data_IF_913044355425
#
_entry.id   IF_913044355425
#
_cell.length_a   1.000
_cell.length_b   1.000
_cell.length_c   1.000
_cell.angle_alpha   90.00
_cell.angle_beta   90.00
_cell.angle_gamma   90.00
#
_symmetry.space_group_name_H-M   'P 1'
#
loop_
_entity.id
_entity.type
_entity.pdbx_description
1 polymer ?
#
# COMPACT_ATOMS: atom_id res chain seq x y z
N UNK A 1 -17.03 6.64 21.98
CA UNK A 1 -19.02 6.98 21.32
C UNK A 1 -18.78 7.25 19.62
N UNK A 2 -18.31 8.99 19.17
CA UNK A 2 -18.61 9.94 17.90
C UNK A 2 -17.95 8.81 16.74
N UNK A 3 -16.84 8.42 17.10
CA UNK A 3 -16.08 7.73 16.14
C UNK A 3 -16.24 6.14 15.77
N UNK A 4 -17.58 5.65 16.80
CA UNK A 4 -17.92 3.96 16.16
C UNK A 4 -18.95 4.77 15.59
N UNK A 5 -19.68 5.55 16.01
CA UNK A 5 -21.40 5.59 15.11
C UNK A 5 -21.31 6.47 13.42
N UNK A 6 -19.61 7.21 13.64
CA UNK A 6 -19.48 7.88 12.27
C UNK A 6 -18.88 6.60 11.50
N UNK A 7 -18.28 5.24 11.69
CA UNK A 7 -17.69 4.31 11.15
C UNK A 7 -19.27 3.95 10.83
N UNK A 8 -20.08 3.41 11.90
CA UNK A 8 -21.14 2.84 11.51
C UNK A 8 -22.49 2.98 10.04
N UNK A 9 -22.80 4.71 10.00
CA UNK A 9 -22.79 5.31 9.11
C UNK A 9 -22.39 5.12 7.92
N UNK A 10 -20.53 5.36 7.62
CA UNK A 10 -20.01 4.97 6.28
C UNK A 10 -20.40 3.43 6.75
N UNK A 11 -19.89 2.41 7.00
CA UNK A 11 -20.35 0.96 6.94
C UNK A 11 -21.90 1.07 5.99
N UNK A 12 -22.84 1.55 6.15
CA UNK A 12 -24.24 1.42 5.92
C UNK A 12 -24.30 2.37 4.66
N UNK A 13 -23.56 3.11 4.23
CA UNK A 13 -23.38 3.89 3.14
C UNK A 13 -22.85 2.99 1.69
N UNK A 14 -21.93 2.67 2.12
CA UNK A 14 -21.32 1.66 0.81
C UNK A 14 -22.21 0.37 1.44
N UNK A 15 -22.61 0.06 2.39
CA UNK A 15 -23.04 -1.45 2.16
C UNK A 15 -24.51 -1.52 1.38
N UNK A 16 -24.99 -0.23 0.93
CA UNK A 16 -26.35 -0.17 0.46
C UNK A 16 -25.62 0.05 -1.35
N UNK A 17 -24.49 0.48 -1.68
CA UNK A 17 -24.04 0.04 -3.13
C UNK A 17 -23.16 -1.05 -3.37
N UNK A 18 -23.15 -1.93 -2.45
CA UNK A 18 -22.83 -3.38 -2.45
C UNK A 18 -24.32 -4.10 -2.66
N UNK A 19 -25.08 -3.97 -2.10
CA UNK A 19 -26.09 -4.92 -1.70
C UNK A 19 -26.97 -4.90 -2.90
N UNK A 20 -27.61 -4.06 -3.47
CA UNK A 20 -28.59 -3.41 -5.04
C UNK A 20 -28.35 -3.86 -5.97
N UNK A 21 -26.72 -4.52 -6.09
CA UNK A 21 -26.04 -4.34 -7.69
C UNK A 21 -26.29 -6.27 -7.79
N UNK A 22 -25.92 -7.04 -6.62
CA UNK A 22 -26.05 -8.49 -7.55
C UNK A 22 -27.20 -8.74 -8.14
N UNK A 23 -28.48 -7.77 -8.09
CA UNK A 23 -29.84 -8.18 -8.85
C UNK A 23 -30.04 -7.45 -10.19
N UNK A 24 -29.43 -6.88 -10.87
CA UNK A 24 -29.73 -6.05 -11.97
C UNK A 24 -28.70 -6.48 -13.13
N UNK A 25 -28.63 -7.81 -13.33
CA UNK A 25 -28.35 -7.98 -15.04
C UNK A 25 -29.74 -8.11 -15.47
N UNK A 26 -30.02 -7.30 -16.99
CA UNK A 26 -30.73 -7.77 -17.96
C UNK A 26 -32.39 -6.33 -17.62
N UNK A 27 -31.93 -5.64 -18.93
CA UNK A 27 -32.99 -4.65 -19.16
C UNK A 27 -32.51 -3.01 -18.73
N UNK A 28 -32.44 -1.71 -19.00
CA UNK A 28 -32.90 -1.43 -20.09
C UNK A 28 -31.75 -0.22 -20.90
N UNK A 29 -31.90 -0.11 -22.31
CA UNK A 29 -31.66 1.09 -22.96
C UNK A 29 -32.80 2.21 -22.68
N UNK A 30 -32.27 3.08 -21.88
CA UNK A 30 -33.61 4.38 -21.99
C UNK A 30 -32.37 5.48 -21.56
N UNK A 31 -32.29 6.62 -22.46
CA UNK A 31 -31.61 7.65 -22.28
C UNK A 31 -32.06 8.36 -21.18
N UNK A 32 -30.88 8.97 -20.28
CA UNK A 32 -30.96 9.95 -19.25
C UNK A 32 -29.42 9.87 -18.94
N UNK A 33 -28.72 10.91 -19.81
CA UNK A 33 -27.37 11.66 -19.68
C UNK A 33 -27.68 12.75 -18.55
N UNK A 34 -26.75 12.16 -17.77
CA UNK A 34 -27.04 13.51 -16.23
C UNK A 34 -26.02 14.24 -17.05
N UNK A 35 -26.65 15.57 -17.63
CA UNK A 35 -26.02 16.78 -17.44
C UNK A 35 -25.25 17.38 -16.26
N UNK A 36 -24.00 16.96 -16.15
CA UNK A 36 -22.89 17.81 -15.28
C UNK A 36 -22.27 18.54 -16.66
N UNK A 37 -22.13 18.38 -18.13
CA UNK A 37 -21.75 18.86 -19.50
C UNK A 37 -22.46 19.77 -19.26
N UNK A 38 -23.68 20.12 -19.01
CA UNK A 38 -25.04 20.86 -19.82
C UNK A 38 -25.15 22.46 -18.63
N UNK A 39 -24.62 22.53 -17.59
CA UNK A 39 -24.81 23.84 -16.75
C UNK A 39 -23.80 24.34 -17.09
N UNK A 40 -22.44 24.08 -17.73
CA UNK A 40 -21.40 25.33 -18.07
C UNK A 40 -21.40 25.97 -18.84
N UNK A 41 -22.33 25.81 -19.54
CA UNK A 41 -22.33 26.31 -21.10
C UNK A 41 -23.34 27.91 -20.94
N UNK A 42 -23.66 28.62 -19.39
CA UNK A 42 -24.43 29.77 -19.35
C UNK A 42 -23.82 30.75 -18.12
N UNK A 43 -22.95 30.24 -17.88
CA UNK A 43 -22.09 30.78 -16.45
C UNK A 43 -20.78 32.03 -17.06
N UNK A 44 -21.23 32.61 -18.13
CA UNK A 44 -20.23 33.78 -18.44
C UNK A 44 -20.28 34.90 -17.79
N UNK A 45 -19.36 34.92 -16.81
CA UNK A 45 -18.32 36.24 -16.30
C UNK A 45 -17.45 36.24 -15.25
N UNK A 46 -16.18 36.46 -16.21
CA UNK A 46 -15.08 37.40 -15.34
C UNK A 46 -14.42 36.68 -14.80
N UNK A 47 -12.72 36.41 -15.49
CA UNK A 47 -11.20 36.65 -15.01
C UNK A 47 -10.98 35.44 -14.69
N UNK A 48 -11.99 34.45 -13.70
CA UNK A 48 -10.85 33.28 -13.28
C UNK A 48 -11.57 31.86 -14.31
N UNK A 49 -11.99 32.31 -15.43
CA UNK A 49 -11.82 31.32 -16.37
C UNK A 49 -10.71 31.26 -17.21
N UNK A 50 -9.70 31.96 -17.35
CA UNK A 50 -8.48 31.70 -18.46
C UNK A 50 -7.95 30.86 -17.54
N UNK A 51 -7.46 30.98 -16.25
CA UNK A 51 -6.49 30.12 -15.13
C UNK A 51 -6.94 29.05 -15.34
N UNK A 52 -7.95 28.48 -15.11
CA UNK A 52 -8.75 27.47 -14.49
C UNK A 52 -9.11 26.76 -16.03
N UNK A 53 -9.19 26.94 -17.00
CA UNK A 53 -9.23 26.43 -18.42
C UNK A 53 -7.86 26.44 -19.11
N UNK A 54 -6.77 27.15 -18.70
CA UNK A 54 -5.38 26.58 -18.63
C UNK A 54 -4.82 25.69 -17.77
N UNK A 55 -5.16 25.35 -16.40
CA UNK A 55 -5.21 24.22 -16.14
C UNK A 55 -5.03 23.34 -16.16
N UNK A 56 -6.59 22.74 -16.64
CA UNK A 56 -7.57 21.99 -17.01
C UNK A 56 -6.45 21.70 -18.65
N UNK A 57 -6.34 22.57 -19.34
CA UNK A 57 -5.25 22.12 -20.89
C UNK A 57 -3.81 21.55 -20.56
N UNK A 58 -3.41 22.01 -19.51
CA UNK A 58 -2.63 21.66 -18.86
C UNK A 58 -2.43 20.03 -18.08
N UNK A 59 -3.42 19.76 -17.76
CA UNK A 59 -3.56 18.36 -17.03
C UNK A 59 -3.93 17.47 -18.10
N UNK A 60 -4.81 17.73 -19.10
CA UNK A 60 -5.10 16.67 -20.42
C UNK A 60 -3.74 16.29 -21.08
N UNK A 61 -2.46 17.62 -21.34
CA UNK A 61 -1.32 17.34 -21.84
C UNK A 61 -0.53 16.67 -21.53
N UNK A 62 -0.50 16.95 -19.93
CA UNK A 62 0.55 15.93 -18.65
C UNK A 62 -0.51 14.51 -18.97
N UNK A 63 -1.38 13.86 -18.81
CA UNK A 63 -2.29 12.99 -19.03
C UNK A 63 -1.89 11.92 -20.15
N UNK A 64 -2.26 13.06 -21.75
CA UNK A 64 -1.56 12.75 -23.06
C UNK A 64 -0.33 12.07 -23.01
N UNK A 65 0.61 12.90 -22.68
CA UNK A 65 2.53 12.35 -22.54
C UNK A 65 2.21 10.85 -21.66
N UNK A 66 1.55 11.19 -20.44
CA UNK A 66 1.63 9.93 -19.42
C UNK A 66 0.63 8.52 -20.45
N UNK A 67 -0.46 8.57 -21.10
CA UNK A 67 -0.89 7.62 -22.17
C UNK A 67 0.19 7.25 -23.01
N UNK A 68 0.89 8.18 -23.70
CA UNK A 68 2.02 7.47 -25.02
C UNK A 68 2.94 6.87 -24.17
N UNK A 69 3.48 7.99 -22.81
CA UNK A 69 4.95 6.57 -22.44
C UNK A 69 4.13 5.43 -22.31
N UNK A 70 2.79 5.16 -21.31
CA UNK A 70 2.13 3.30 -21.52
C UNK A 70 2.43 3.13 -22.86
N UNK A 71 1.87 3.69 -23.80
CA UNK A 71 1.97 2.79 -25.32
C UNK A 71 2.93 2.66 -26.08
N UNK A 72 3.92 3.67 -25.64
CA UNK A 72 5.58 3.37 -25.92
C UNK A 72 6.42 2.07 -25.49
N UNK A 73 5.89 2.09 -23.84
CA UNK A 73 6.90 1.32 -23.18
C UNK A 73 6.20 -0.24 -23.27
N UNK A 74 4.75 -0.39 -23.71
CA UNK A 74 4.09 -1.65 -24.20
C UNK A 74 4.58 -1.94 -25.40
N UNK A 75 4.28 -1.30 -26.37
CA UNK A 75 4.86 -1.60 -28.00
C UNK A 75 6.48 -1.73 -27.75
N UNK A 76 7.08 -0.99 -27.64
CA UNK A 76 8.82 -1.59 -27.36
C UNK A 76 9.28 -2.83 -26.45
N UNK A 77 8.66 -2.89 -25.41
CA UNK A 77 8.80 -3.75 -24.46
C UNK A 77 7.84 -4.82 -23.90
N UNK A 78 7.15 -4.99 -24.88
CA UNK A 78 6.03 -6.06 -24.49
C UNK A 78 6.57 -7.63 -24.43
N UNK A 79 7.74 -7.81 -25.16
CA UNK A 79 8.78 -9.38 -24.88
C UNK A 79 9.14 -9.21 -23.39
N UNK A 80 8.94 -8.32 -22.13
CA UNK A 80 9.75 -8.64 -21.12
C UNK A 80 8.57 -7.66 -20.42
N UNK A 81 7.22 -8.01 -21.05
CA UNK A 81 6.04 -8.14 -20.06
C UNK A 81 5.91 -8.58 -18.15
N UNK A 82 6.13 -10.04 -18.80
CA UNK A 82 6.59 -11.15 -17.83
C UNK A 82 7.39 -10.11 -16.40
N UNK A 83 8.44 -9.33 -16.92
CA UNK A 83 9.28 -8.91 -15.92
C UNK A 83 8.53 -7.66 -14.98
N UNK A 84 7.84 -6.71 -16.31
CA UNK A 84 7.17 -5.96 -15.66
C UNK A 84 5.90 -6.38 -14.58
N UNK A 85 5.58 -7.27 -14.92
CA UNK A 85 4.41 -7.40 -13.65
C UNK A 85 4.68 -8.25 -12.18
N UNK A 86 6.01 -8.98 -12.90
CA UNK A 86 6.82 -9.31 -11.46
C UNK A 86 6.95 -8.34 -10.52
N UNK A 87 7.94 -7.59 -10.82
CA UNK A 87 8.03 -6.12 -9.93
C UNK A 87 7.21 -5.68 -9.44
N UNK A 88 6.15 -5.45 -10.04
CA UNK A 88 4.78 -5.01 -9.46
C UNK A 88 4.26 -5.64 -8.36
N UNK A 89 3.94 -6.93 -8.63
CA UNK A 89 3.83 -8.26 -7.88
C UNK A 89 4.89 -8.41 -6.70
N UNK A 90 5.95 -8.13 -7.18
CA UNK A 90 7.22 -8.40 -6.54
C UNK A 90 7.05 -6.62 -4.71
N UNK A 91 6.88 -5.68 -5.22
CA UNK A 91 6.74 -4.52 -4.42
C UNK A 91 5.43 -4.40 -3.92
N UNK A 92 4.33 -4.56 -4.23
CA UNK A 92 3.22 -4.63 -3.28
C UNK A 92 3.57 -4.84 -2.06
N UNK A 93 2.93 -4.06 -0.78
CA UNK A 93 3.14 -4.17 0.60
C UNK A 93 2.80 -5.26 1.06
N UNK A 94 1.92 -5.99 0.69
CA UNK A 94 1.98 -7.08 0.96
C UNK A 94 3.35 -8.07 1.70
N UNK A 95 3.91 -7.83 -0.02
CA UNK A 95 5.33 -8.65 0.04
C UNK A 95 6.02 -7.92 1.76
N UNK A 96 5.62 -6.78 1.44
CA UNK A 96 6.52 -5.98 3.05
C UNK A 96 6.42 -6.86 4.05
N UNK A 97 5.35 -7.08 4.41
CA UNK A 97 4.62 -7.40 5.63
C UNK A 97 4.58 -9.13 5.85
N UNK A 98 4.88 -9.76 4.70
CA UNK A 98 4.94 -11.22 4.58
C UNK A 98 6.56 -11.63 4.74
N UNK A 99 7.18 -11.35 3.79
CA UNK A 99 8.24 -11.58 3.29
C UNK A 99 9.62 -10.93 4.56
N UNK A 100 9.43 -9.12 3.72
CA UNK A 100 10.65 -8.43 4.20
C UNK A 100 10.33 -8.05 5.57
N UNK A 101 8.77 -8.03 6.66
CA UNK A 101 9.39 -7.88 7.81
C UNK A 101 9.94 -8.72 8.67
N UNK A 102 9.52 -10.38 8.68
CA UNK A 102 9.74 -11.24 9.29
C UNK A 102 11.70 -11.54 8.88
N UNK A 103 11.83 -11.65 7.49
CA UNK A 103 13.49 -11.49 7.56
C UNK A 103 13.82 -10.19 8.15
N UNK A 104 13.61 -9.24 8.15
CA UNK A 104 14.18 -8.19 8.72
C UNK A 104 13.58 -8.47 11.07
N UNK A 105 13.31 -8.98 11.53
CA UNK A 105 12.68 -9.39 12.58
C UNK A 105 13.44 -9.85 12.49
N UNK A 106 13.45 -11.25 12.57
CA UNK A 106 14.78 -12.36 12.92
C UNK A 106 15.97 -11.66 12.65
N UNK A 107 16.22 -10.76 11.60
CA UNK A 107 17.68 -10.36 12.27
C UNK A 107 18.52 -9.26 12.69
N UNK A 108 17.56 -7.96 12.78
CA UNK A 108 17.32 -6.72 13.33
C UNK A 108 16.11 -6.33 13.96
N UNK A 109 15.63 -6.95 15.15
CA UNK A 109 14.32 -6.53 15.57
C UNK A 109 13.93 -5.15 15.26
N UNK A 110 14.63 -4.15 16.03
CA UNK A 110 14.29 -2.66 15.78
C UNK A 110 14.07 -2.06 14.68
N UNK A 111 14.96 -2.30 13.62
CA UNK A 111 15.17 -1.87 12.40
C UNK A 111 13.37 -2.54 11.85
N UNK A 112 13.06 -3.65 11.62
CA UNK A 112 12.04 -4.10 11.52
C UNK A 112 10.93 -3.84 11.80
N UNK A 113 10.84 -3.23 13.51
CA UNK A 113 9.88 -2.50 13.67
C UNK A 113 9.81 -1.24 13.13
N UNK A 114 10.85 -0.53 12.72
CA UNK A 114 10.62 0.63 12.16
C UNK A 114 10.60 0.65 10.79
N UNK A 115 10.94 -0.87 9.70
CA UNK A 115 10.22 -0.83 8.88
C UNK A 115 8.72 -0.28 8.64
N UNK A 116 7.87 -1.55 9.70
CA UNK A 116 6.30 -1.55 10.12
C UNK A 116 5.36 -0.29 10.14
N UNK A 117 6.76 0.59 11.23
CA UNK A 117 6.03 2.06 11.46
C UNK A 117 6.27 3.07 9.85
N UNK A 118 6.70 2.75 8.83
CA UNK A 118 7.54 3.80 7.81
C UNK A 118 6.13 2.71 6.78
N UNK A 119 6.07 1.97 6.74
CA UNK A 119 4.98 1.00 5.67
C UNK A 119 3.61 1.84 6.40
N UNK A 120 3.12 1.69 7.68
CA UNK A 120 2.04 1.82 7.95
C UNK A 120 1.88 3.41 7.72
N UNK A 121 2.47 4.16 8.01
CA UNK A 121 2.36 5.29 8.33
C UNK A 121 2.36 6.08 6.54
N UNK A 122 3.08 5.64 5.50
CA UNK A 122 3.60 5.99 4.54
C UNK A 122 2.49 5.19 3.58
N UNK A 123 2.04 4.65 3.90
CA UNK A 123 0.54 3.66 3.11
C UNK A 123 -0.75 4.53 3.58
N UNK A 124 -0.58 4.90 4.97
CA UNK A 124 -2.23 6.28 5.43
C UNK A 124 -1.72 7.41 4.94
N UNK A 125 -0.26 7.82 4.58
CA UNK A 125 -0.06 9.35 3.59
C UNK A 125 -0.65 9.16 2.29
N UNK A 126 -0.26 8.08 1.61
CA UNK A 126 -0.65 7.67 0.62
C UNK A 126 -2.17 7.72 0.38
N UNK A 127 -3.06 6.98 1.17
CA UNK A 127 -4.15 7.03 1.48
C UNK A 127 -4.95 8.11 1.33
N UNK A 128 -4.30 9.44 2.56
CA UNK A 128 -4.85 10.71 2.51
C UNK A 128 -5.01 11.26 0.80
N UNK A 129 -3.51 11.35 0.43
CA UNK A 129 -3.29 12.34 -0.29
C UNK A 129 -4.09 11.76 -1.85
N UNK A 130 -4.25 10.73 -1.51
CA UNK A 130 -5.80 10.03 -3.19
C UNK A 130 -6.46 10.17 -2.95
N UNK A 131 -7.39 10.82 -1.26
CA UNK A 131 -8.36 11.39 -1.07
C UNK A 131 -8.24 13.11 -1.64
N UNK A 132 -7.56 13.54 -1.21
CA UNK A 132 -7.40 14.84 -1.35
C UNK A 132 -6.91 15.44 -2.66
N UNK A 133 -6.06 14.58 -3.57
CA UNK A 133 -5.99 14.66 -4.30
C UNK A 133 -7.02 14.24 -6.50
N UNK A 134 -7.27 13.49 -6.27
CA UNK A 134 -8.70 12.69 -6.63
C UNK A 134 -8.43 12.54 -8.00
N UNK A 135 -7.01 12.14 -8.30
CA UNK A 135 -6.59 11.96 -9.83
C UNK A 135 -6.89 10.78 -10.50
N UNK A 136 -7.24 10.95 -12.10
CA UNK A 136 -7.32 9.54 -12.83
C UNK A 136 -6.31 8.92 -13.14
N UNK A 137 -6.33 7.97 -13.59
CA UNK A 137 -5.63 6.68 -13.96
C UNK A 137 -5.57 6.79 -15.69
N UNK A 138 -4.47 5.70 -16.02
CA UNK A 138 -4.48 5.67 -17.34
C UNK A 138 -5.67 5.07 -18.12
N UNK A 139 -5.86 4.00 -17.98
CA UNK A 139 -6.75 2.90 -18.52
C UNK A 139 -8.17 3.37 -18.82
N UNK A 140 -8.72 3.69 -17.71
CA UNK A 140 -10.18 4.71 -17.86
C UNK A 140 -9.87 6.36 -18.49
N UNK A 141 -9.02 6.99 -17.88
CA UNK A 141 -8.71 8.50 -18.82
C UNK A 141 -8.85 8.14 -20.26
N UNK A 142 -7.82 7.37 -20.79
CA UNK A 142 -8.04 7.37 -22.44
C UNK A 142 -9.35 7.12 -22.73
N UNK A 143 -10.09 6.43 -22.19
CA UNK A 143 -11.53 6.30 -22.47
C UNK A 143 -12.60 7.10 -22.71
N UNK A 144 -12.99 7.69 -21.52
CA UNK A 144 -12.96 8.92 -21.60
C UNK A 144 -12.70 10.50 -21.61
N UNK A 145 -12.20 10.82 -21.80
CA UNK A 145 -11.36 11.99 -22.40
C UNK A 145 -11.49 12.47 -23.56
N UNK A 146 -12.04 13.64 -23.79
CA UNK A 146 -12.17 14.27 -25.23
C UNK A 146 -11.41 14.77 -25.77
N UNK A 147 -10.16 14.73 -25.19
CA UNK A 147 -9.04 15.33 -25.54
C UNK A 147 -8.43 15.36 -27.04
N UNK A 148 -8.18 14.07 -27.36
CA UNK A 148 -7.94 13.77 -28.51
C UNK A 148 -9.04 13.66 -29.62
N UNK A 149 -9.98 14.12 -29.41
CA UNK A 149 -11.04 14.70 -30.31
C UNK A 149 -11.63 13.45 -31.51
N UNK A 150 -11.46 13.71 -32.70
CA UNK A 150 -11.17 12.46 -33.62
C UNK A 150 -10.71 12.05 -34.31
N UNK A 151 -9.38 11.66 -33.22
CA UNK A 151 -8.52 11.70 -33.53
C UNK A 151 -8.09 9.69 -33.27
N UNK A 152 -7.18 8.91 -33.43
CA UNK A 152 -7.04 7.62 -33.00
C UNK A 152 -6.42 7.59 -31.56
N UNK A 153 -7.41 7.38 -30.66
CA UNK A 153 -6.86 7.11 -29.40
C UNK A 153 -5.66 6.56 -29.01
N UNK A 154 -4.88 6.41 -28.15
CA UNK A 154 -3.45 5.11 -28.21
C UNK A 154 -4.50 4.03 -27.32
N UNK A 155 -3.95 2.95 -28.10
CA UNK A 155 -4.27 1.88 -27.65
C UNK A 155 -2.89 1.26 -26.32
N UNK A 156 -3.66 0.88 -25.23
CA UNK A 156 -3.15 0.42 -23.66
C UNK A 156 -3.68 -0.88 -23.30
N UNK A 157 -2.56 -1.39 -23.49
CA UNK A 157 -3.14 -2.68 -22.77
C UNK A 157 -3.59 -2.76 -21.51
N UNK A 158 -4.79 -3.62 -20.61
CA UNK A 158 -4.34 -4.09 -19.22
C UNK A 158 -4.09 -5.48 -18.91
N UNK A 159 -3.58 -5.50 -17.45
CA UNK A 159 -3.26 -6.59 -17.18
C UNK A 159 -4.23 -7.18 -15.36
N UNK A 160 -3.86 -8.19 -15.20
CA UNK A 160 -4.82 -7.96 -13.82
C UNK A 160 -4.46 -7.20 -12.99
N UNK A 161 -3.25 -6.13 -12.52
CA UNK A 161 -3.11 -5.78 -11.63
C UNK A 161 -3.45 -3.91 -12.45
N UNK A 162 -4.10 -4.09 -13.01
CA UNK A 162 -4.52 -2.09 -13.49
C UNK A 162 -5.38 -1.88 -13.10
N UNK A 163 -6.30 -2.71 -12.91
CA UNK A 163 -7.88 -2.18 -11.99
C UNK A 163 -7.99 -1.94 -10.84
N UNK A 164 -7.00 -1.33 -10.22
CA UNK A 164 -7.39 -0.90 -8.63
C UNK A 164 -8.35 0.18 -8.97
N UNK A 165 -9.08 0.41 -7.51
CA UNK A 165 -10.23 1.25 -7.58
C UNK A 165 -9.93 2.11 -6.40
N UNK A 166 -8.55 2.55 -6.15
CA UNK A 166 -8.76 3.88 -5.96
C UNK A 166 -8.22 4.86 -6.81
N UNK A 167 -7.95 6.12 -5.83
CA UNK A 167 -7.59 7.15 -7.42
C UNK A 167 -6.14 7.17 -7.30
N UNK A 168 -5.49 7.77 -8.56
CA UNK A 168 -4.30 7.21 -8.95
C UNK A 168 -2.95 8.05 -8.08
N UNK A 169 -3.59 9.15 -7.66
CA UNK A 169 -2.34 9.88 -7.21
C UNK A 169 -2.20 10.17 -5.70
N UNK A 170 -0.96 9.71 -4.94
CA UNK A 170 0.34 9.48 -5.77
C UNK A 170 0.39 7.94 -5.60
N UNK A 171 1.24 7.23 -6.39
CA UNK A 171 1.33 5.85 -6.74
C UNK A 171 1.46 5.29 -5.23
N UNK A 172 0.27 4.08 -5.14
CA UNK A 172 0.82 3.65 -3.55
C UNK A 172 2.14 2.59 -3.87
N UNK A 173 2.22 2.24 -4.97
CA UNK A 173 3.48 0.77 -5.21
C UNK A 173 4.82 1.40 -4.89
N UNK A 174 5.14 2.50 -5.57
CA UNK A 174 6.04 3.28 -5.88
C UNK A 174 6.55 3.92 -4.52
N UNK A 175 5.24 4.27 -3.99
CA UNK A 175 5.63 4.91 -2.29
C UNK A 175 5.75 4.43 -1.19
N UNK A 176 5.21 3.21 -1.74
CA UNK A 176 5.31 1.86 -0.64
C UNK A 176 6.87 1.50 -0.64
N UNK A 177 7.52 1.20 -1.97
CA UNK A 177 8.40 0.49 -2.47
C UNK A 177 10.03 1.66 -1.97
N UNK A 178 9.92 3.18 -2.17
CA UNK A 178 10.79 4.25 -1.87
C UNK A 178 10.60 4.06 -0.10
N UNK A 179 9.69 4.20 0.50
CA UNK A 179 9.67 4.31 2.08
C UNK A 179 10.57 2.99 2.80
N UNK A 180 10.11 2.04 2.18
CA UNK A 180 10.70 0.69 2.39
C UNK A 180 11.69 0.45 2.16
N UNK A 181 12.84 0.86 0.80
CA UNK A 181 13.84 0.29 0.70
C UNK A 181 14.74 1.79 1.19
N UNK A 182 14.47 2.53 1.08
CA UNK A 182 15.06 3.87 1.50
C UNK A 182 15.35 3.37 3.28
N UNK A 183 14.51 2.88 4.29
CA UNK A 183 14.70 2.50 5.32
C UNK A 183 15.48 1.12 5.79
N UNK A 184 15.46 0.47 4.61
CA UNK A 184 16.40 -1.02 4.96
C UNK A 184 17.86 0.08 4.29
N UNK A 185 17.89 0.49 3.30
CA UNK A 185 19.25 0.91 2.88
C UNK A 185 19.96 1.91 3.91
N UNK A 186 19.48 2.19 4.79
CA UNK A 186 19.92 3.76 5.96
C UNK A 186 19.89 2.77 6.76
N UNK A 187 19.44 1.62 7.14
CA UNK A 187 19.68 1.04 8.29
C UNK A 187 20.60 -0.27 7.68
N UNK A 188 21.14 -1.20 6.44
CA UNK A 188 22.29 -1.19 6.23
C UNK A 188 23.65 -0.34 6.21
N UNK A 189 23.32 0.69 5.64
CA UNK A 189 24.67 1.72 5.40
C UNK A 189 25.04 1.95 7.28
N UNK A 190 23.96 2.06 8.06
CA UNK A 190 24.36 2.81 9.47
C UNK A 190 24.56 1.20 10.36
N UNK A 191 24.32 -0.29 9.43
CA UNK A 191 25.25 -1.30 10.17
C UNK A 191 26.93 -1.50 9.95
N UNK A 192 26.35 -1.26 8.58
CA UNK A 192 27.75 -1.66 8.20
C UNK A 192 28.88 -0.71 8.38
N UNK A 193 28.95 0.52 8.44
CA UNK A 193 29.45 1.69 8.64
C UNK A 193 29.73 1.72 10.17
N UNK A 194 29.13 1.31 11.33
CA UNK A 194 29.59 1.20 12.40
C UNK A 194 31.03 1.13 12.57
N UNK A 195 31.61 -0.22 11.85
CA UNK A 195 32.80 -0.30 11.87
C UNK A 195 33.71 0.45 10.95
N UNK A 196 35.01 1.66 11.90
CA UNK A 196 36.36 2.04 11.76
C UNK A 196 36.72 1.12 10.50
N UNK A 197 36.89 1.68 9.33
CA UNK A 197 37.36 1.12 7.89
C UNK A 197 37.65 2.25 6.75
N UNK A 198 38.39 1.89 5.74
CA UNK A 198 39.06 2.81 4.77
C UNK A 198 37.43 3.68 4.12
N UNK A 199 37.98 4.97 4.09
CA UNK A 199 37.39 6.05 3.75
C UNK A 199 36.62 5.00 1.89
N UNK A 200 37.47 4.74 1.28
CA UNK A 200 37.27 4.35 -0.21
C UNK A 200 36.19 3.26 -0.05
N UNK A 201 36.22 2.42 1.09
CA UNK A 201 35.26 1.07 1.49
C UNK A 201 33.84 1.82 1.66
N UNK A 202 34.02 2.73 2.94
CA UNK A 202 32.80 3.49 3.01
C UNK A 202 31.77 4.27 1.87
N UNK A 203 33.04 4.92 1.14
CA UNK A 203 32.12 5.39 -0.04
C UNK A 203 31.88 4.76 -1.20
N UNK A 204 32.06 3.40 -1.26
CA UNK A 204 31.73 2.16 -2.26
C UNK A 204 30.14 1.78 -1.71
N UNK A 205 30.12 1.39 -0.36
CA UNK A 205 29.09 1.28 -0.07
C UNK A 205 27.33 1.86 0.05
N UNK A 206 28.45 2.99 0.24
CA UNK A 206 27.10 4.10 0.26
C UNK A 206 26.86 4.01 -1.26
N UNK A 207 27.56 4.19 -1.95
CA UNK A 207 27.54 4.91 -3.40
C UNK A 207 26.43 2.90 -4.03
N UNK A 208 26.77 2.24 -3.51
CA UNK A 208 26.50 0.88 -4.26
C UNK A 208 25.41 0.84 -3.44
N UNK A 209 24.57 1.01 -2.19
CA UNK A 209 23.39 1.22 -1.90
C UNK A 209 22.46 2.11 -2.52
N UNK A 210 22.65 2.92 -2.42
CA UNK A 210 22.14 4.19 -3.18
C UNK A 210 22.11 4.12 -4.64
N UNK A 211 22.82 3.36 -5.12
CA UNK A 211 22.20 3.03 -6.81
C UNK A 211 21.64 1.91 -6.71
N UNK A 212 21.49 0.90 -5.77
CA UNK A 212 20.53 0.29 -5.86
C UNK A 212 19.74 0.26 -5.73
N UNK A 213 19.03 1.47 -4.64
CA UNK A 213 17.65 1.65 -4.29
C UNK A 213 17.37 2.32 -5.63
N UNK A 214 17.97 3.17 -6.32
CA UNK A 214 17.54 4.17 -7.63
C UNK A 214 17.24 2.66 -8.80
N UNK A 215 17.96 1.92 -8.62
CA UNK A 215 17.57 1.15 -9.53
C UNK A 215 16.22 -0.08 -9.66
N UNK A 216 16.38 0.28 -7.84
CA UNK A 216 14.71 -0.61 -7.72
C UNK A 216 13.58 0.68 -8.14
N UNK A 217 13.66 1.73 -7.73
CA UNK A 217 12.74 2.71 -8.19
C UNK A 217 12.36 3.07 -9.49
N UNK A 218 13.61 2.73 -10.62
CA UNK A 218 13.23 3.06 -11.85
C UNK A 218 12.68 1.45 -12.43
N UNK A 219 12.61 0.55 -12.03
CA UNK A 219 12.01 -0.72 -12.19
C UNK A 219 10.11 -0.56 -11.79
N UNK A 220 10.17 -0.61 -10.33
CA UNK A 220 9.34 -0.24 -9.59
C UNK A 220 8.84 0.89 -10.77
N UNK A 221 8.58 2.02 -11.25
CA UNK A 221 7.95 3.44 -12.20
C UNK A 221 7.49 3.06 -13.05
N UNK A 222 8.46 2.01 -13.97
CA UNK A 222 8.32 1.93 -15.23
C UNK A 222 7.41 0.33 -15.06
N UNK A 223 7.42 -0.01 -13.75
CA UNK A 223 6.42 -1.32 -14.03
C UNK A 223 5.34 -0.89 -14.12
N UNK A 224 5.00 0.46 -13.44
CA UNK A 224 3.55 0.68 -12.31
C UNK A 224 3.07 1.55 -13.83
N UNK A 225 3.85 2.23 -14.66
CA UNK A 225 3.78 3.17 -15.77
C UNK A 225 3.05 2.15 -16.74
N UNK A 226 3.77 0.65 -17.26
CA UNK A 226 3.24 -0.46 -18.08
C UNK A 226 2.23 -0.93 -18.39
N UNK A 227 2.33 -1.16 -16.65
CA UNK A 227 0.83 -2.05 -16.55
C UNK A 227 -0.64 -0.48 -16.32
N UNK A 228 -0.61 0.65 -17.10
CA UNK A 228 -1.44 1.56 -17.38
C UNK A 228 -2.11 1.91 -15.60
N UNK A 229 -1.62 1.53 -14.78
CA UNK A 229 -1.73 1.92 -13.28
C UNK A 229 -1.90 3.11 -13.34
N UNK A 230 -0.49 3.88 -13.66
CA UNK A 230 -0.47 5.52 -12.58
C UNK A 230 0.45 5.66 -14.44
N UNK A 231 0.36 6.66 -13.55
CA UNK A 231 0.74 8.11 -15.28
C UNK A 231 2.44 8.48 -14.07
N UNK A 232 3.76 8.83 -15.59
CA UNK A 232 4.63 9.24 -15.16
C UNK A 232 5.26 9.73 -13.72
N UNK A 233 4.33 11.23 -13.82
CA UNK A 233 3.92 12.06 -12.71
C UNK A 233 3.59 11.10 -11.53
N UNK A 234 2.71 10.13 -10.97
CA UNK A 234 2.02 9.78 -9.74
C UNK A 234 3.40 9.12 -9.17
N UNK A 235 3.85 8.42 -9.99
CA UNK A 235 4.85 7.32 -9.62
C UNK A 235 5.90 8.23 -8.95
N UNK A 236 6.40 9.08 -10.13
CA UNK A 236 7.61 10.42 -9.49
C UNK A 236 7.02 10.71 -7.58
N UNK A 237 5.78 11.51 -8.23
CA UNK A 237 5.67 11.73 -6.72
C UNK A 237 5.65 10.55 -5.56
N UNK A 238 4.88 9.69 -5.82
CA UNK A 238 5.05 8.55 -5.18
C UNK A 238 6.64 8.39 -4.37
N UNK A 239 7.41 8.03 -5.51
CA UNK A 239 9.01 8.67 -4.93
C UNK A 239 9.35 9.11 -3.89
N UNK A 240 9.14 10.25 -3.94
CA UNK A 240 9.50 11.73 -3.33
C UNK A 240 8.91 11.59 -1.56
N UNK A 241 7.49 11.67 -1.95
CA UNK A 241 6.78 11.34 -0.59
C UNK A 241 7.24 10.42 -0.21
N UNK A 242 7.58 9.20 -0.38
CA UNK A 242 8.04 8.09 0.39
C UNK A 242 9.19 8.22 0.57
N UNK A 243 9.96 8.84 0.07
CA UNK A 243 11.60 9.46 0.55
C UNK A 243 11.17 10.02 2.14
N UNK A 244 10.37 11.09 1.74
CA UNK A 244 10.13 12.14 2.54
C UNK A 244 9.50 11.40 3.99
N UNK A 245 8.85 10.74 3.48
CA UNK A 245 7.94 10.05 5.28
C UNK A 245 9.00 9.07 5.97
N UNK A 246 9.62 8.22 5.31
CA UNK A 246 10.99 7.25 5.38
C UNK A 246 12.08 8.32 6.48
N UNK A 247 12.46 9.16 5.57
CA UNK A 247 13.19 10.36 6.57
C UNK A 247 12.65 11.02 7.78
N UNK A 248 11.55 11.38 7.82
CA UNK A 248 10.96 12.16 8.76
C UNK A 248 10.79 10.81 9.89
N UNK A 249 10.21 10.04 9.74
CA UNK A 249 10.01 8.95 10.74
C UNK A 249 11.54 8.04 11.43
N UNK A 250 12.62 8.36 10.26
CA UNK A 250 13.81 8.02 10.86
C UNK A 250 14.50 8.95 11.84
N UNK A 251 13.98 9.62 11.76
CA UNK A 251 14.33 10.98 12.58
C UNK A 251 13.30 11.00 14.27
N UNK A 252 12.21 9.89 14.26
CA UNK A 252 11.31 9.66 14.99
C UNK A 252 11.84 8.99 16.64
N UNK A 253 12.52 9.60 17.37
CA UNK A 253 13.12 8.41 18.28
C UNK A 253 12.20 7.62 19.37
N UNK A 254 10.81 8.00 19.74
CA UNK A 254 9.93 7.79 20.49
C UNK A 254 9.66 6.38 19.91
N UNK A 255 9.46 5.89 18.46
CA UNK A 255 8.66 4.33 17.82
C UNK A 255 9.55 3.52 19.19
N UNK A 256 11.05 3.78 19.09
CA UNK A 256 11.26 2.23 20.18
C UNK A 256 10.85 2.66 21.45
N UNK A 257 10.25 3.56 21.98
CA UNK A 257 10.01 3.18 22.99
C UNK A 257 8.57 3.62 23.33
N UNK A 258 8.13 3.34 22.51
CA UNK A 258 6.43 2.77 21.73
C UNK A 258 6.05 1.87 23.14
N UNK A 259 4.98 2.34 24.03
CA UNK A 259 3.94 1.36 24.76
C UNK A 259 3.16 0.86 24.07
N UNK A 260 2.42 -0.66 24.38
CA UNK A 260 1.15 -0.89 24.32
C UNK A 260 0.48 0.33 23.69
N UNK A 261 0.04 1.00 24.62
CA UNK A 261 -1.03 2.12 24.65
C UNK A 261 -0.98 3.62 23.39
N UNK A 262 0.19 3.44 23.74
CA UNK A 262 0.58 4.58 22.14
C UNK A 262 0.76 3.54 20.66
N UNK A 263 0.54 2.24 20.92
CA UNK A 263 0.35 1.81 19.23
C UNK A 263 -1.40 1.87 18.93
N UNK A 264 -2.39 1.31 19.96
CA UNK A 264 -3.10 1.24 19.81
C UNK A 264 -4.05 2.78 20.01
N UNK A 265 -3.08 3.96 20.59
CA UNK A 265 -4.16 5.33 20.18
C UNK A 265 -3.42 6.17 18.97
N UNK A 266 -2.43 5.63 18.68
CA UNK A 266 -1.84 5.61 16.97
C UNK A 266 -2.82 4.90 15.83
N UNK A 267 -3.24 3.64 16.00
CA UNK A 267 -3.85 3.12 15.06
C UNK A 267 -5.60 3.71 15.56
N UNK A 268 -5.72 4.35 16.30
CA UNK A 268 -7.54 4.82 16.72
C UNK A 268 -7.05 6.15 15.97
N UNK A 269 -6.29 6.79 16.34
CA UNK A 269 -5.95 8.03 15.61
C UNK A 269 -5.88 8.12 14.23
N UNK A 270 -5.26 7.15 13.54
CA UNK A 270 -4.90 7.56 11.81
C UNK A 270 -6.22 6.95 11.48
N UNK A 271 -7.39 5.92 11.65
CA UNK A 271 -8.68 5.58 11.86
C UNK A 271 -9.31 7.07 11.92
N UNK A 272 -9.21 7.64 13.01
CA UNK A 272 -10.11 8.37 13.47
C UNK A 272 -10.34 9.88 11.71
N UNK A 273 -8.72 10.38 12.01
CA UNK A 273 -8.52 11.18 10.91
C UNK A 273 -9.18 10.58 9.48
N UNK A 274 -8.71 9.93 9.17
CA UNK A 274 -9.16 8.91 7.69
C UNK A 274 -10.53 9.15 7.87
N UNK A 275 -11.58 8.70 8.77
CA UNK A 275 -12.92 8.84 8.49
C UNK A 275 -13.43 10.30 9.10
N UNK A 276 -12.37 10.97 9.53
CA UNK A 276 -13.18 12.14 9.57
C UNK A 276 -13.05 13.17 8.33
N UNK A 277 -11.81 13.40 7.38
CA UNK A 277 -11.39 13.49 6.10
C UNK A 277 -12.19 12.91 5.29
N UNK A 278 -12.48 11.96 5.38
CA UNK A 278 -13.94 10.99 4.70
C UNK A 278 -14.94 11.44 4.45
N UNK A 279 -15.42 11.83 5.58
CA UNK A 279 -16.46 12.37 6.05
C UNK A 279 -16.75 13.65 5.47
N UNK A 280 -15.41 14.63 5.57
CA UNK A 280 -15.77 15.77 5.20
C UNK A 280 -15.42 16.11 3.99
N UNK A 281 -14.87 15.43 3.05
CA UNK A 281 -15.20 15.45 1.31
C UNK A 281 -16.49 15.10 0.99
N UNK A 282 -16.67 14.42 1.71
CA UNK A 282 -18.30 13.51 1.19
C UNK A 282 -19.74 15.29 1.57
N UNK A 283 -19.49 15.85 2.56
CA UNK A 283 -20.13 16.81 3.10
C UNK A 283 -19.97 17.65 2.42
N UNK A 284 -18.67 18.04 1.70
CA UNK A 284 -18.46 18.96 0.60
C UNK A 284 -19.10 18.57 -0.86
N UNK A 285 -19.55 17.08 -0.82
CA UNK A 285 -19.77 17.09 -2.20
C UNK A 285 -18.89 15.81 -3.17
N UNK A 286 -18.04 15.66 -2.73
CA UNK A 286 -17.13 15.25 -3.43
C UNK A 286 -17.51 13.56 -3.61
N UNK A 287 -17.41 12.83 -4.03
CA UNK A 287 -18.26 11.78 -4.64
C UNK A 287 -16.91 10.54 -4.29
N UNK A 288 -16.71 9.97 -3.33
CA UNK A 288 -15.12 9.10 -2.86
C UNK A 288 -15.54 7.72 -3.69
N UNK A 289 -16.93 7.59 -4.31
CA UNK A 289 -16.78 5.66 -5.14
C UNK A 289 -16.99 6.25 -6.68
N UNK A 290 -16.53 7.49 -6.91
CA UNK A 290 -16.66 7.90 -8.46
C UNK A 290 -15.41 6.38 -8.66
N UNK A 291 -13.76 6.63 -8.26
CA UNK A 291 -13.08 5.87 -8.53
C UNK A 291 -12.87 4.50 -9.01
N UNK A 292 -14.06 3.81 -7.81
CA UNK A 292 -14.58 2.63 -7.81
C UNK A 292 -16.00 2.41 -8.70
N UNK A 293 -16.68 3.64 -9.46
CA UNK A 293 -17.12 3.11 -10.50
C UNK A 293 -16.40 3.30 -11.88
N UNK A 294 -15.57 4.14 -12.00
CA UNK A 294 -14.71 3.99 -13.01
C UNK A 294 -14.07 2.65 -13.27
N UNK A 295 -13.14 2.44 -12.10
CA UNK A 295 -12.34 0.66 -12.40
C UNK A 295 -13.34 -0.57 -12.78
N UNK A 296 -14.58 -0.57 -12.04
CA UNK A 296 -15.67 -1.30 -12.72
C UNK A 296 -16.00 -1.02 -14.08
N UNK A 297 -16.36 0.01 -14.47
CA UNK A 297 -16.70 0.29 -15.81
C UNK A 297 -15.75 0.02 -16.68
N UNK A 298 -14.42 0.55 -17.04
CA UNK A 298 -13.41 0.56 -17.78
C UNK A 298 -12.67 -0.48 -17.60
N UNK A 299 -12.39 -1.62 -16.35
CA UNK A 299 -11.98 -2.50 -16.85
C UNK A 299 -12.32 -3.63 -17.61
N UNK A 300 -11.70 -4.53 -18.24
CA UNK A 300 -11.91 -5.58 -19.23
C UNK A 300 -12.21 -6.69 -18.39
N UNK A 301 -12.06 -6.95 -17.60
CA UNK A 301 -12.03 -8.66 -16.84
C UNK A 301 -12.66 -7.88 -15.71
N UNK A 302 -14.07 -8.15 -14.37
CA UNK A 302 -14.50 -8.05 -13.91
C UNK A 302 -13.47 -8.35 -12.36
N UNK A 303 -13.17 -9.90 -12.56
CA UNK A 303 -12.12 -10.23 -11.87
C UNK A 303 -10.93 -9.86 -11.48
N UNK A 304 -10.85 -8.68 -12.65
CA UNK A 304 -9.07 -7.82 -12.04
C UNK A 304 -9.41 -7.06 -11.33
N UNK A 305 -10.83 -6.57 -11.38
CA UNK A 305 -11.02 -5.40 -10.25
C UNK A 305 -10.57 -5.50 -8.72
N UNK A 306 -9.78 -5.10 -8.54
CA UNK A 306 -9.03 -5.44 -6.93
C UNK A 306 -9.83 -4.33 -5.86
N UNK A 307 -10.56 -4.99 -5.36
CA UNK A 307 -11.50 -4.19 -4.23
C UNK A 307 -10.40 -3.72 -2.86
N UNK A 308 -9.60 -4.68 -2.78
CA UNK A 308 -7.92 -5.32 -1.65
C UNK A 308 -7.47 -3.56 -1.80
N UNK A 309 -7.61 -2.85 -2.95
CA UNK A 309 -6.75 -1.81 -3.46
C UNK A 309 -7.47 -0.87 -2.74
N UNK A 310 -9.03 -0.71 -2.23
CA UNK A 310 -9.90 0.16 -1.61
C UNK A 310 -9.11 0.91 -0.73
N UNK A 311 -8.97 2.54 -0.66
CA UNK A 311 -8.85 3.27 0.35
C UNK A 311 -9.07 3.21 1.70
N UNK A 312 -10.33 2.50 1.29
CA UNK A 312 -11.36 1.98 3.36
C UNK A 312 -10.40 0.73 3.58
N UNK A 313 -10.12 -0.45 2.96
CA UNK A 313 -9.13 -1.30 3.28
C UNK A 313 -7.81 -1.36 3.63
N UNK A 314 -6.60 -0.70 2.50
CA UNK A 314 -5.75 -0.08 2.73
C UNK A 314 -5.73 0.29 4.22
N UNK A 315 -6.60 1.27 4.83
CA UNK A 315 -6.86 1.57 6.22
C UNK A 315 -6.99 0.79 7.14
N UNK A 316 -8.00 -0.20 7.00
CA UNK A 316 -8.35 -1.48 8.00
C UNK A 316 -6.73 -2.55 7.90
N UNK A 317 -6.17 -2.32 7.17
CA UNK A 317 -4.72 -3.18 6.96
C UNK A 317 -3.70 -2.80 7.77
N UNK A 318 -3.70 -1.43 7.39
CA UNK A 318 -2.54 -0.75 8.64
C UNK A 318 -2.82 -0.46 9.52
N UNK A 319 -3.87 -0.45 10.08
CA UNK A 319 -4.75 -0.20 11.71
C UNK A 319 -4.52 -1.54 12.29
N UNK A 320 -4.51 -2.63 11.60
CA UNK A 320 -4.18 -4.34 11.91
C UNK A 320 -3.14 -4.29 12.14
N UNK A 321 -1.95 -4.54 11.16
CA UNK A 321 -0.76 -4.39 11.16
C UNK A 321 -0.28 -3.59 12.26
N UNK A 322 -0.59 -2.16 12.63
CA UNK A 322 0.58 -2.08 13.43
C UNK A 322 -0.44 -2.29 15.22
N UNK A 323 -1.87 -2.63 15.27
CA UNK A 323 -2.29 -2.70 16.67
C UNK A 323 -1.51 -4.77 16.61
N UNK A 324 -1.55 -5.39 15.52
CA UNK A 324 -0.75 -6.65 16.12
C UNK A 324 0.31 -6.76 16.34
N UNK A 325 1.62 -5.61 15.87
CA UNK A 325 3.20 -5.43 16.32
C UNK A 325 2.88 -4.62 17.28
N UNK A 326 2.08 -4.07 18.21
CA UNK A 326 2.35 -3.57 19.43
C UNK A 326 1.96 -4.80 20.49
N UNK A 327 0.77 -5.51 20.02
CA UNK A 327 0.28 -6.66 21.31
C UNK A 327 0.93 -7.88 21.32
N UNK A 328 2.19 -7.65 19.80
CA UNK A 328 2.91 -8.61 19.65
C UNK A 328 4.10 -8.62 20.37
N UNK A 329 4.78 -7.42 20.22
CA UNK A 329 6.07 -7.08 21.65
C UNK A 329 5.80 -7.23 22.74
N UNK A 330 4.40 -6.51 22.86
CA UNK A 330 3.64 -6.11 24.56
C UNK A 330 3.26 -7.87 25.30
N UNK A 331 2.89 -9.00 24.39
CA UNK A 331 2.69 -9.98 24.86
C UNK A 331 3.72 -10.58 26.23
N UNK A 332 3.37 -11.57 26.68
CA UNK A 332 3.54 -12.04 27.48
C UNK A 332 4.46 -13.14 26.84
N UNK A 333 4.00 -13.89 25.66
CA UNK A 333 4.26 -14.69 24.34
C UNK A 333 5.76 -14.14 24.35
N UNK A 334 6.09 -13.09 24.15
CA UNK A 334 7.33 -12.06 23.32
C UNK A 334 8.36 -12.17 24.74
N UNK A 335 7.99 -12.11 25.93
CA UNK A 335 8.85 -11.42 27.25
C UNK A 335 9.39 -13.02 27.19
N UNK A 336 8.44 -14.43 27.27
CA UNK A 336 9.07 -15.25 27.39
C UNK A 336 10.21 -16.37 26.35
N UNK A 337 9.74 -16.00 25.20
CA UNK A 337 10.92 -15.91 24.06
C UNK A 337 11.98 -15.30 24.36
N UNK A 338 12.31 -13.81 24.20
CA UNK A 338 12.85 -13.25 24.53
C UNK A 338 13.92 -13.40 25.43
N UNK A 339 13.72 -13.71 26.88
CA UNK A 339 14.52 -13.99 27.92
C UNK A 339 14.95 -14.92 27.97
N UNK A 340 14.50 -16.33 27.13
CA UNK A 340 14.89 -17.13 26.57
C UNK A 340 16.12 -17.20 25.25
N UNK A 341 15.85 -16.26 24.97
CA UNK A 341 16.86 -15.94 23.80
C UNK A 341 18.18 -15.75 24.11
N UNK A 342 17.60 -14.82 24.65
CA UNK A 342 19.01 -13.75 26.04
C UNK A 342 19.94 -14.64 26.34
N UNK A 343 18.82 -15.69 27.35
CA UNK A 343 20.11 -16.91 27.97
C UNK A 343 20.81 -17.67 27.74
N UNK A 344 20.20 -17.54 25.97
CA UNK A 344 21.14 -18.63 25.31
C UNK A 344 21.74 -18.60 23.95
N UNK A 345 22.50 -17.38 23.96
CA UNK A 345 23.38 -16.63 23.14
C UNK A 345 23.70 -17.41 22.25
N UNK A 346 24.45 -18.81 22.45
CA UNK A 346 25.47 -19.46 21.49
C UNK A 346 24.48 -20.21 20.32
N UNK A 347 23.16 -20.11 20.39
CA UNK A 347 22.22 -20.51 19.73
C UNK A 347 21.55 -20.26 18.53
N UNK A 348 22.31 -18.83 19.10
CA UNK A 348 21.38 -17.60 18.08
C UNK A 348 20.72 -17.64 16.40
N UNK A 349 22.02 -17.90 16.33
CA UNK A 349 22.19 -18.05 14.32
C UNK A 349 20.98 -19.30 14.47
N UNK A 350 20.81 -20.49 14.12
CA UNK A 350 20.26 -21.18 14.03
C UNK A 350 18.88 -21.60 15.11
N UNK A 351 18.68 -20.79 16.15
CA UNK A 351 17.73 -20.20 16.35
C UNK A 351 16.81 -19.22 15.79
N UNK A 352 17.06 -18.00 15.12
CA UNK A 352 16.61 -17.07 13.98
C UNK A 352 16.29 -17.96 12.70
N UNK A 353 17.17 -19.13 11.90
CA UNK A 353 17.10 -19.60 11.19
C UNK A 353 15.68 -20.26 11.37
N UNK A 354 15.18 -21.14 11.89
CA UNK A 354 14.08 -22.17 12.70
C UNK A 354 13.64 -20.91 12.45
N UNK A 355 13.11 -19.90 13.49
CA UNK A 355 12.04 -18.91 13.57
C UNK A 355 11.28 -17.87 12.64
N UNK A 356 12.64 -18.09 11.25
CA UNK A 356 12.35 -17.27 9.69
C UNK A 356 11.86 -18.40 9.34
N UNK A 357 12.57 -19.35 8.68
CA UNK A 357 11.68 -20.68 8.12
C UNK A 357 10.41 -20.74 8.48
N UNK A 358 10.15 -21.19 10.33
CA UNK A 358 8.91 -21.41 10.34
C UNK A 358 7.53 -20.48 10.35
N UNK A 359 8.43 -18.79 10.59
CA UNK A 359 7.21 -17.59 10.29
C UNK A 359 6.79 -17.75 8.96
N UNK A 360 7.87 -17.95 8.03
CA UNK A 360 7.63 -17.47 6.40
C UNK A 360 6.47 -19.08 6.00
N UNK A 361 7.00 -20.21 6.63
CA UNK A 361 5.70 -21.32 6.48
C UNK A 361 4.30 -21.12 6.55
N UNK A 362 4.56 -20.81 8.54
CA UNK A 362 2.94 -19.94 8.86
C UNK A 362 2.00 -19.35 7.80
N UNK A 363 2.86 -18.08 7.79
CA UNK A 363 2.26 -17.22 7.13
C UNK A 363 2.15 -17.03 5.45
N UNK A 364 2.71 -18.36 4.84
CA UNK A 364 2.25 -18.60 3.58
C UNK A 364 1.20 -19.61 3.74
N UNK A 365 0.93 -20.69 4.54
CA UNK A 365 0.23 -21.53 4.04
C UNK A 365 -1.02 -20.53 4.88
N UNK A 366 -1.62 -19.70 5.51
CA UNK A 366 -1.89 -18.73 6.09
C UNK A 366 -2.76 -17.80 5.16
N UNK A 367 -1.62 -17.41 4.15
CA UNK A 367 -2.18 -16.74 3.20
C UNK A 367 -3.16 -17.50 2.11
N UNK A 368 -2.45 -18.02 1.72
CA UNK A 368 -3.24 -19.24 1.06
C UNK A 368 -4.49 -19.82 1.06
N UNK A 369 -4.86 -19.85 2.63
CA UNK A 369 -6.02 -20.73 3.69
C UNK A 369 -6.89 -19.57 3.37
N UNK A 370 -6.55 -18.49 4.12
CA UNK A 370 -7.46 -17.10 4.27
C UNK A 370 -6.95 -16.10 2.79
N UNK A 371 -7.97 -16.21 1.64
CA UNK A 371 -8.36 -15.51 0.89
C UNK A 371 -9.65 -14.89 1.44
N UNK A 372 -9.43 -13.49 1.67
CA UNK A 372 -11.26 -12.56 1.74
C UNK A 372 -12.13 -13.23 0.90
N UNK A 373 -12.26 -14.06 0.30
CA UNK A 373 -13.47 -14.04 -0.83
C UNK A 373 -14.50 -12.65 -0.65
N UNK A 374 -14.47 -12.29 -1.70
CA UNK A 374 -15.78 -11.09 -1.73
C UNK A 374 -16.94 -11.43 -1.20
N UNK A 375 -16.65 -10.94 0.35
CA UNK A 375 -18.48 -11.62 1.19
C UNK A 375 -18.67 -10.33 1.44
N UNK A 376 -19.97 -10.08 1.82
CA UNK A 376 -20.40 -8.50 2.21
C UNK A 376 -19.50 -7.30 3.41
N UNK A 377 -19.31 -6.15 2.65
CA UNK A 377 -18.90 -5.45 3.61
C UNK A 377 -18.25 -5.22 4.74
N UNK A 378 -19.16 -4.96 5.55
CA UNK A 378 -18.21 -4.97 7.16
C UNK A 378 -16.88 -6.15 8.06
N UNK A 379 -17.90 -7.20 6.64
CA UNK A 379 -16.98 -8.80 7.08
C UNK A 379 -15.98 -8.50 6.54
N UNK A 380 -15.76 -8.48 5.44
CA UNK A 380 -14.18 -8.29 4.46
C UNK A 380 -13.42 -7.47 5.26
N UNK A 381 -13.60 -6.15 5.65
CA UNK A 381 -13.14 -5.08 6.50
C UNK A 381 -12.77 -5.74 7.90
N UNK A 382 -13.18 -6.05 8.21
CA UNK A 382 -13.05 -6.69 9.55
C UNK A 382 -12.15 -8.26 9.49
N UNK A 383 -12.35 -8.84 8.49
CA UNK A 383 -11.21 -9.70 7.89
C UNK A 383 -10.40 -9.59 8.07
N UNK A 384 -10.09 -8.60 7.33
CA UNK A 384 -8.95 -7.69 6.31
C UNK A 384 -7.88 -7.20 7.66
N UNK A 385 -8.44 -6.80 8.77
CA UNK A 385 -8.11 -6.08 9.83
C UNK A 385 -7.15 -7.02 10.53
N UNK A 386 -8.28 -8.43 10.82
CA UNK A 386 -7.70 -9.63 11.80
C UNK A 386 -6.62 -10.39 10.81
N UNK A 387 -6.76 -10.47 9.46
CA UNK A 387 -5.62 -11.18 9.03
C UNK A 387 -4.54 -10.23 8.53
N UNK A 388 -4.20 -8.69 9.12
CA UNK A 388 -3.35 -8.04 8.75
C UNK A 388 -2.30 -7.90 10.20
N UNK A 389 -3.22 -7.84 11.25
CA UNK A 389 -3.39 -8.19 13.05
C UNK A 389 -2.10 -9.48 12.94
N UNK A 390 -2.98 -9.98 12.09
CA UNK A 390 -2.05 -11.78 12.50
C UNK A 390 -0.35 -11.67 12.31
N UNK A 391 -0.57 -11.32 11.22
CA UNK A 391 0.89 -11.32 10.31
C UNK A 391 2.16 -10.79 11.46
N UNK A 392 2.09 -10.04 11.66
CA UNK A 392 3.35 -8.83 12.51
C UNK A 392 3.22 -9.66 14.38
N UNK A 393 1.86 -10.27 14.57
CA UNK A 393 1.32 -11.36 15.99
C UNK A 393 2.26 -12.53 15.94
N UNK A 394 2.25 -13.18 14.69
CA UNK A 394 2.52 -14.66 14.38
C UNK A 394 3.86 -14.37 14.60
N UNK A 395 4.80 -13.47 13.65
CA UNK A 395 6.19 -13.05 13.29
C UNK A 395 6.90 -12.86 14.78
N UNK A 396 6.42 -12.01 15.95
CA UNK A 396 7.33 -11.44 16.76
C UNK A 396 6.75 -11.97 17.91
N UNK A 397 5.60 -12.80 18.07
CA UNK A 397 5.32 -13.61 19.16
C UNK A 397 5.16 -14.83 19.22
N UNK A 398 4.24 -15.72 18.33
CA UNK A 398 3.68 -16.68 18.42
C UNK A 398 4.88 -18.16 17.99
N UNK A 399 5.34 -17.81 16.89
CA UNK A 399 6.28 -18.25 16.51
C UNK A 399 7.24 -18.76 16.80
N UNK A 400 7.99 -17.39 17.51
CA UNK A 400 9.39 -17.27 19.09
C UNK A 400 9.14 -18.21 19.87
N UNK A 401 7.47 -17.87 20.36
CA UNK A 401 7.07 -19.00 21.41
C UNK A 401 7.21 -20.07 21.60
N UNK A 402 6.33 -20.94 20.01
CA UNK A 402 6.31 -22.61 19.87
C UNK A 402 7.76 -22.91 19.36
N UNK A 403 8.80 -22.17 19.11
CA UNK A 403 9.68 -22.59 18.49
C UNK A 403 10.57 -22.90 20.07
N UNK A 404 10.81 -21.86 20.59
CA UNK A 404 11.06 -22.01 21.98
C UNK A 404 10.97 -23.22 22.98
N UNK A 405 9.90 -23.32 23.05
CA UNK A 405 8.74 -24.18 23.97
C UNK A 405 8.95 -26.00 23.42
N UNK A 406 9.27 -25.82 22.07
CA UNK A 406 9.45 -26.88 21.29
C UNK A 406 11.62 -27.69 21.67
N UNK A 407 11.67 -26.70 21.54
CA UNK A 407 13.12 -26.47 21.64
C UNK A 407 13.44 -27.14 23.57
N UNK A 408 12.95 -26.34 24.13
CA UNK A 408 12.83 -26.92 25.61
C UNK A 408 12.06 -28.17 26.20
N UNK A 409 11.29 -28.16 25.29
CA UNK A 409 10.78 -29.72 25.64
C UNK A 409 11.90 -30.88 25.38
N UNK A 410 11.92 -30.68 24.24
CA UNK A 410 13.40 -31.33 23.10
C UNK A 410 14.48 -31.81 24.40
N UNK A 411 14.66 -30.69 24.44
CA UNK A 411 16.01 -31.10 25.98
C UNK A 411 15.59 -31.95 27.11
N UNK A 412 14.51 -31.20 27.66
CA UNK A 412 13.92 -32.38 29.30
C UNK A 412 13.80 -33.48 28.78
N UNK A 413 13.92 -33.74 27.44
CA UNK A 413 13.96 -35.81 27.21
C UNK A 413 14.95 -35.98 26.95
N UNK A 414 15.86 -35.61 26.71
CA UNK A 414 17.83 -35.87 26.21
C UNK A 414 18.50 -35.62 27.73
N UNK A 415 18.03 -35.07 28.55
CA UNK A 415 18.28 -34.52 29.97
C UNK A 415 17.70 -36.44 30.69
#
# INVERSE_FOLDING_TARGET
>A
MLGQCVAMHVFAEQQMCLHEDMHVYVCQNLGHSGNFGFEMEQATARGADSEIITEFKIMDLLYSYGVSSTSYLQTHYSHNQGYFLLVSMATDLHNTYFLLFPIWFHLQQAEAVKLVWVAVVGDWVNLMLKWLLFEERPYWWVQETGFYGNSSQPLIEQFPMTCETGPGSPSGHAMGAAAVYYTIMSSLLATILKEEGPHTRRWCVRVSLWTLFWCVQVCVCLSRVFVAAHFPHQVITGVLIGILVADSLSRTRQIFKACLRSYVLTSLLLLSLALLLYRCLQLAGVNLLWSVEKARRWCHHAEWVSVDTSPLASLFRNTGTLMGLGLGLHSPLYRHSSATAVSRPAEGAPYRCMCLGATLVVLQLFDCAFQPRAHSGALFYLLSFCKSATVPLTTVAIVPYCVTSALSYRRKKLL
#
